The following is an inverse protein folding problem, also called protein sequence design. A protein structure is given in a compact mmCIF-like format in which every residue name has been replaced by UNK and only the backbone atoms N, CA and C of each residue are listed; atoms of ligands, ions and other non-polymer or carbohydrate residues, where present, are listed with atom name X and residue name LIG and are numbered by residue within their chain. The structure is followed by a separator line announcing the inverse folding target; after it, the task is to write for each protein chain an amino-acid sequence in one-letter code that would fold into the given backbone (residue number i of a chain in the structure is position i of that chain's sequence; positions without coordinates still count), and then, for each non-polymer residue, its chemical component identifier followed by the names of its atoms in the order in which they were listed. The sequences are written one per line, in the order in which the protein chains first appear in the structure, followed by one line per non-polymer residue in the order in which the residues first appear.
data_IF_819956168596
#
_entry.id   IF_819956168596
#
_cell.length_a   1.000
_cell.length_b   1.000
_cell.length_c   1.000
_cell.angle_alpha   90.00
_cell.angle_beta   90.00
_cell.angle_gamma   90.00
#
_symmetry.space_group_name_H-M   'P 1'
#
loop_
_entity.id
_entity.type
_entity.pdbx_description
1 polymer ?
#
# COMPACT_ATOMS: atom_id res chain seq x y z
N UNK A 1 -1.70 10.15 17.99
CA UNK A 1 -1.39 10.28 16.52
C UNK A 1 -1.94 9.55 15.95
N UNK A 2 -3.11 10.04 15.18
CA UNK A 2 -3.91 9.30 14.56
C UNK A 2 -3.68 9.43 12.69
N UNK A 3 -3.48 8.17 12.24
CA UNK A 3 -2.88 8.33 11.00
C UNK A 3 -4.19 7.70 9.72
N UNK A 4 -4.47 8.26 8.48
CA UNK A 4 -5.21 7.93 7.70
C UNK A 4 -4.30 7.24 6.45
N UNK A 5 -4.65 5.59 6.12
CA UNK A 5 -3.95 5.35 5.32
C UNK A 5 -4.93 5.16 3.80
N UNK A 6 -4.32 5.46 2.51
CA UNK A 6 -5.26 5.48 1.40
C UNK A 6 -4.57 4.37 0.57
N UNK A 7 -5.08 3.53 -0.33
CA UNK A 7 -4.94 2.41 -1.40
C UNK A 7 -5.97 2.10 -2.36
N UNK A 8 -5.69 1.55 -3.24
CA UNK A 8 -6.69 1.32 -4.43
C UNK A 8 -7.75 0.09 -3.42
N UNK A 9 -7.51 -0.80 -3.41
CA UNK A 9 -8.52 -1.57 -2.56
C UNK A 9 -8.76 -2.55 -3.56
N UNK A 10 -8.22 -2.69 -4.70
CA UNK A 10 -7.48 -4.24 -5.65
C UNK A 10 -6.18 -4.08 -5.97
N UNK A 11 -5.36 -4.30 -4.78
CA UNK A 11 -4.03 -4.49 -4.74
C UNK A 11 -3.80 -6.31 -4.36
N UNK A 12 -2.85 -6.83 -4.56
CA UNK A 12 -2.48 -8.11 -4.32
C UNK A 12 -1.43 -8.29 -4.09
N UNK A 13 -0.79 -9.45 -3.73
CA UNK A 13 0.76 -9.33 -3.50
C UNK A 13 1.72 -8.88 -2.16
N UNK A 14 2.78 -8.64 -2.49
CA UNK A 14 3.60 -7.83 -1.64
C UNK A 14 2.97 -6.61 -1.00
N UNK A 15 2.14 -6.06 -1.49
CA UNK A 15 1.76 -4.66 -1.17
C UNK A 15 0.60 -4.72 -0.38
N UNK A 16 0.12 -5.90 -0.70
CA UNK A 16 -1.39 -5.58 0.03
C UNK A 16 -1.06 -6.41 1.48
N UNK A 17 -0.15 -7.72 2.02
CA UNK A 17 0.80 -8.11 2.48
C UNK A 17 0.95 -6.77 3.91
N UNK A 18 1.98 -6.33 3.23
CA UNK A 18 2.16 -5.23 3.67
C UNK A 18 1.48 -4.34 4.52
N UNK A 19 0.69 -3.87 3.69
CA UNK A 19 -0.26 -2.47 4.23
C UNK A 19 -1.13 -3.13 5.04
N UNK A 20 -1.56 -3.99 5.06
CA UNK A 20 -2.36 -5.20 6.19
C UNK A 20 -1.22 -5.61 7.78
N UNK A 21 -0.36 -5.84 7.50
CA UNK A 21 0.41 -6.19 8.57
C UNK A 21 0.92 -5.14 9.21
N UNK A 22 1.50 -3.74 8.39
CA UNK A 22 1.68 -2.62 9.04
C UNK A 22 0.50 -2.04 9.78
N UNK A 23 -0.73 -2.19 9.26
CA UNK A 23 -2.04 -1.21 9.99
C UNK A 23 -2.42 -2.48 11.28
N UNK A 24 -2.33 -3.40 11.50
CA UNK A 24 -2.51 -4.08 12.49
C UNK A 24 -1.46 -4.35 13.73
N UNK A 25 -0.09 -3.77 13.04
CA UNK A 25 0.44 -3.19 13.97
C UNK A 25 0.69 -2.36 14.44
N UNK A 26 0.25 -1.11 13.71
CA UNK A 26 0.47 0.57 14.51
C UNK A 26 -1.28 0.50 14.93
N UNK A 27 -1.87 -0.01 14.55
CA UNK A 27 -3.53 0.01 15.54
C UNK A 27 -2.85 -0.59 17.43
N UNK A 28 -1.89 -0.72 17.24
CA UNK A 28 -1.20 -1.63 18.97
C UNK A 28 -1.00 -0.14 19.45
N UNK A 29 -0.36 0.73 18.62
CA UNK A 29 0.32 1.95 19.51
C UNK A 29 -0.38 3.38 19.19
N UNK A 30 -0.85 3.26 17.98
CA UNK A 30 -1.82 5.05 17.57
C UNK A 30 -2.89 4.15 16.64
N UNK A 31 -3.69 5.11 16.44
CA UNK A 31 -4.86 4.77 15.80
C UNK A 31 -4.29 4.92 13.98
N UNK A 32 -4.69 4.29 13.48
CA UNK A 32 -4.85 3.97 11.87
C UNK A 32 -5.75 3.47 11.33
N UNK A 33 -6.27 4.03 10.27
CA UNK A 33 -7.50 4.25 9.92
C UNK A 33 -7.49 4.04 8.12
N UNK A 34 -7.67 2.78 7.64
CA UNK A 34 -7.76 2.11 6.06
C UNK A 34 -9.18 3.10 5.71
N UNK A 35 -8.23 3.95 4.12
CA UNK A 35 -9.72 3.88 3.22
C UNK A 35 -9.72 3.39 2.23
N UNK A 36 -10.10 2.43 1.44
CA UNK A 36 -10.13 1.87 -0.05
C UNK A 36 -11.36 2.74 -0.86
N UNK A 37 -10.46 2.74 -2.07
CA UNK A 37 -10.86 3.01 -3.24
C UNK A 37 -11.96 2.58 -3.95
N UNK A 38 -11.60 1.41 -3.81
CA UNK A 38 -13.14 -0.01 -4.28
C UNK A 38 -13.69 -0.87 -3.12
N UNK A 39 -14.32 -1.28 -2.50
CA UNK A 39 -14.96 -2.55 -1.73
C UNK A 39 -14.45 -3.79 -2.56
N UNK A 40 -14.20 -4.66 -1.86
CA UNK A 40 -13.63 -6.03 -2.10
C UNK A 40 -12.98 -6.37 -1.31
N UNK A 41 -12.40 -8.10 -1.84
CA UNK A 41 -11.62 -8.91 -0.83
C UNK A 41 -10.57 -8.26 0.05
N UNK A 42 -9.67 -7.46 -0.36
CA UNK A 42 -9.12 -6.65 0.53
C UNK A 42 -9.32 -5.89 1.52
N UNK A 43 -10.73 -4.81 1.41
CA UNK A 43 -11.28 -4.52 2.61
C UNK A 43 -11.57 -5.13 2.87
N UNK A 44 -12.45 -6.53 3.09
CA UNK A 44 -12.94 -7.37 3.75
C UNK A 44 -12.01 -7.75 4.55
N UNK A 45 -10.62 -8.54 4.55
CA UNK A 45 -9.62 -8.99 4.89
C UNK A 45 -9.11 -8.34 5.93
N UNK A 46 -8.73 -7.13 5.28
CA UNK A 46 -8.77 -5.55 6.58
C UNK A 46 -9.77 -5.34 7.56
N UNK A 47 -11.04 -5.58 7.38
CA UNK A 47 -12.01 -6.24 8.14
C UNK A 47 -11.81 -6.45 9.08
N UNK A 48 -11.51 -8.08 8.57
CA UNK A 48 -11.66 -9.68 9.25
C UNK A 48 -10.37 -9.47 10.49
N UNK A 49 -9.60 -8.60 9.59
CA UNK A 49 -8.22 -8.23 10.77
C UNK A 49 -8.45 -7.76 12.06
N UNK A 50 -9.36 -6.83 11.71
CA UNK A 50 -10.12 -5.59 13.04
C UNK A 50 -9.44 -4.35 12.51
N UNK A 51 -9.07 -4.08 11.41
CA UNK A 51 -8.39 -2.93 10.87
C UNK A 51 -9.56 -2.05 10.71
N UNK A 52 -9.96 -0.87 11.19
CA UNK A 52 -10.94 0.14 10.55
C UNK A 52 -10.70 0.43 9.41
N UNK A 53 -11.74 0.05 8.65
CA UNK A 53 -11.70 0.57 6.82
C UNK A 53 -13.18 1.27 6.50
N UNK A 54 -12.58 2.08 5.98
CA UNK A 54 -13.70 2.94 5.13
C UNK A 54 -13.27 3.18 3.47
N UNK A 55 -15.00 2.80 2.96
CA UNK A 55 -14.72 2.51 1.66
C UNK A 55 -15.20 3.95 1.15
N UNK A 56 -14.34 4.89 0.05
CA UNK A 56 -14.43 5.91 -0.62
C UNK A 56 -14.47 5.28 -2.07
N UNK A 57 -15.94 4.70 -2.62
CA UNK A 57 -15.40 4.72 -4.04
C UNK A 57 -16.17 5.33 -4.64
N UNK A 58 -15.98 5.66 -6.22
CA UNK A 58 -16.44 6.57 -7.59
C UNK A 58 -15.52 6.85 -8.34
N UNK A 59 -16.03 7.04 -9.60
CA UNK A 59 -15.46 7.23 -10.89
C UNK A 59 -15.30 9.15 -10.71
N UNK A 60 -15.84 9.50 -10.04
CA UNK A 60 -15.88 10.84 -9.86
C UNK A 60 -14.71 11.48 -8.94
N UNK A 61 -13.13 12.20 -9.26
CA UNK A 61 -11.87 11.97 -8.62
C UNK A 61 -12.22 12.92 -7.42
N UNK A 62 -12.92 14.37 -8.23
CA UNK A 62 -13.39 15.48 -7.34
C UNK A 62 -14.49 15.39 -6.39
N UNK A 63 -15.29 14.16 -6.36
CA UNK A 63 -16.61 14.07 -5.58
C UNK A 63 -15.86 13.26 -4.26
N UNK A 64 -14.73 12.11 -4.96
CA UNK A 64 -14.01 11.42 -3.97
C UNK A 64 -13.28 12.11 -3.14
N UNK A 65 -12.60 13.16 -3.73
CA UNK A 65 -11.84 14.81 -2.71
C UNK A 65 -12.30 15.20 -1.83
N UNK A 66 -13.56 15.56 -2.33
CA UNK A 66 -14.52 16.82 -1.66
C UNK A 66 -14.59 15.89 -0.17
N UNK A 67 -14.97 14.75 -0.36
CA UNK A 67 -16.13 12.96 0.76
C UNK A 67 -14.80 13.64 1.31
N UNK A 68 -13.26 12.95 0.82
CA UNK A 68 -12.30 12.62 2.25
C UNK A 68 -11.47 14.20 3.18
N UNK A 69 -11.61 15.19 2.08
CA UNK A 69 -11.59 16.74 2.61
C UNK A 69 -12.45 16.23 4.51
N UNK A 70 -13.48 16.32 3.61
CA UNK A 70 -14.22 16.43 5.42
C UNK A 70 -14.26 15.49 5.83
N UNK A 71 -14.46 13.85 5.42
CA UNK A 71 -13.88 13.14 6.32
C UNK A 71 -12.15 13.48 7.40
N UNK A 72 -11.53 13.63 6.92
CA UNK A 72 -10.49 13.78 7.53
C UNK A 72 -10.01 15.27 8.25
N UNK A 73 -10.74 16.41 8.14
CA UNK A 73 -10.82 17.26 8.96
C UNK A 73 -11.85 17.15 10.09
N UNK A 74 -12.89 16.59 9.94
CA UNK A 74 -13.93 16.01 11.04
C UNK A 74 -13.48 14.78 12.13
N UNK A 75 -12.33 13.73 11.10
CA UNK A 75 -11.73 13.09 11.79
C UNK A 75 -10.38 13.15 12.90
N UNK A 76 -9.96 14.62 12.35
CA UNK A 76 -8.76 15.04 13.29
C UNK A 76 -7.71 13.90 13.07
N UNK A 77 -7.35 13.68 12.09
CA UNK A 77 -5.77 13.06 11.10
C UNK A 77 -4.74 13.78 11.92
N UNK A 78 -3.81 13.54 12.25
CA UNK A 78 -2.24 14.20 11.91
C UNK A 78 -1.39 13.83 10.39
N UNK A 79 -1.46 13.11 10.06
CA UNK A 79 -0.79 12.26 8.79
C UNK A 79 -1.71 11.40 7.84
N UNK A 80 -1.85 12.31 6.23
CA UNK A 80 -1.87 10.88 5.54
C UNK A 80 -1.33 10.29 4.61
N UNK A 81 -1.19 9.08 4.75
CA UNK A 81 -0.45 7.82 4.21
C UNK A 81 -0.84 7.05 3.01
N UNK A 82 -0.13 7.06 1.84
CA UNK A 82 -0.36 6.60 0.81
C UNK A 82 0.20 6.04 -0.11
N UNK A 83 -0.35 4.26 -0.10
CA UNK A 83 -0.13 2.63 -1.06
C UNK A 83 -0.99 3.03 -2.23
N UNK A 84 0.32 3.18 -3.08
CA UNK A 84 0.78 2.89 -4.36
C UNK A 84 -0.45 4.61 -5.44
N UNK A 85 -0.55 4.31 -6.81
CA UNK A 85 -0.58 5.25 -7.94
C UNK A 85 -1.99 6.63 -7.58
N UNK A 86 -2.70 5.14 -7.68
CA UNK A 86 -4.08 6.04 -7.21
C UNK A 86 -4.44 6.51 -6.03
N UNK A 87 -3.78 6.32 -4.86
CA UNK A 87 -3.62 6.81 -3.41
C UNK A 87 -2.82 7.62 -3.30
N UNK A 88 -1.21 7.93 -4.04
CA UNK A 88 -0.20 9.09 -4.77
C UNK A 88 -1.18 10.11 -4.88
N UNK A 89 -1.99 10.13 -6.39
CA UNK A 89 -2.58 10.66 -6.79
C UNK A 89 -3.26 12.16 -5.86
N UNK A 90 -4.63 11.00 -5.29
CA UNK A 90 -5.60 11.44 -4.46
C UNK A 90 -5.25 12.08 -3.36
N UNK A 91 -3.75 11.56 -2.65
CA UNK A 91 -3.18 12.21 -1.37
C UNK A 91 -2.33 13.76 -1.83
N UNK A 92 -1.80 14.01 -3.36
CA UNK A 92 -1.55 14.69 -3.73
C UNK A 92 -2.55 16.01 -3.49
N UNK A 93 -3.43 15.63 -4.18
CA UNK A 93 -5.28 16.49 -4.26
C UNK A 93 -5.56 16.97 -2.72
N UNK A 94 -5.03 16.26 -1.94
CA UNK A 94 -5.80 16.31 -0.16
C UNK A 94 -4.39 17.56 0.23
N UNK A 95 -3.37 17.20 0.12
CA UNK A 95 -2.28 18.40 1.09
C UNK A 95 -2.73 19.58 1.17
N UNK A 96 -3.05 20.45 0.13
CA UNK A 96 -3.74 21.59 0.57
C UNK A 96 -5.03 21.92 1.41
N UNK A 97 -5.93 21.28 0.67
CA UNK A 97 -7.18 21.37 1.54
C UNK A 97 -7.07 21.03 2.92
N UNK A 98 -6.28 19.86 3.09
CA UNK A 98 -6.54 19.49 4.76
C UNK A 98 -5.18 19.94 5.33
N UNK A 99 -4.29 20.63 4.76
CA UNK A 99 -3.16 20.73 5.57
C UNK A 99 -2.05 19.79 6.29
N UNK A 100 -2.09 18.76 6.18
CA UNK A 100 -1.76 17.60 6.69
C UNK A 100 -0.37 17.34 5.67
N UNK A 101 0.32 16.97 6.78
CA UNK A 101 1.42 16.03 6.04
C UNK A 101 1.40 14.69 5.07
N UNK A 102 1.99 14.97 3.89
CA UNK A 102 1.76 13.43 2.91
C UNK A 102 2.70 12.93 2.93
N UNK A 103 2.71 11.35 3.18
CA UNK A 103 3.68 10.49 2.81
C UNK A 103 3.16 9.17 1.96
N UNK A 104 4.12 9.07 1.73
CA UNK A 104 3.96 7.35 0.07
C UNK A 104 4.91 6.27 0.95
N UNK A 105 4.16 5.10 0.58
CA UNK A 105 5.37 4.35 0.71
C UNK A 105 5.29 3.39 -0.76
N UNK A 106 6.38 3.53 -1.43
CA UNK A 106 6.96 2.97 -2.40
C UNK A 106 7.40 1.77 -2.69
N UNK A 107 6.81 0.57 -3.07
CA UNK A 107 6.94 -0.88 -3.09
C UNK A 107 7.77 -1.65 -4.52
N UNK A 108 7.20 -0.65 -5.73
CA UNK A 108 7.78 -0.73 -6.87
C UNK A 108 8.31 0.27 -7.86
N UNK A 109 9.23 -0.02 -8.67
CA UNK A 109 9.76 0.88 -9.64
C UNK A 109 8.05 1.05 -10.15
N UNK A 110 7.99 2.20 -10.23
CA UNK A 110 6.64 3.37 -10.94
C UNK A 110 6.35 3.01 -12.30
N UNK A 111 8.15 3.49 -12.79
CA UNK A 111 7.49 2.71 -14.12
C UNK A 111 7.69 1.56 -14.98
N UNK A 112 7.98 0.50 -14.04
CA UNK A 112 7.68 -0.54 -14.28
C UNK A 112 5.97 -1.46 -14.21
N UNK A 113 5.46 -0.69 -13.03
CA UNK A 113 4.00 -0.91 -12.55
C UNK A 113 3.06 -1.04 -13.92
N UNK A 114 3.26 -0.40 -15.02
CA UNK A 114 2.50 -0.63 -16.28
C UNK A 114 3.24 -0.57 -17.89
N UNK A 115 3.91 -2.06 -17.24
CA UNK A 115 4.89 -2.68 -18.57
C UNK A 115 3.70 -3.47 -19.52
N UNK A 116 3.54 -3.62 -20.67
CA UNK A 116 2.63 -4.16 -21.44
C UNK A 116 1.80 -3.44 -22.19
N UNK A 117 1.44 -2.06 -20.89
CA UNK A 117 0.52 -1.54 -21.24
C UNK A 117 1.19 0.25 -21.59
N UNK A 118 1.50 0.15 -23.28
CA UNK A 118 1.48 1.25 -23.65
C UNK A 118 1.18 2.88 -22.62
N UNK A 119 0.01 2.86 -23.53
CA UNK A 119 -0.83 3.64 -23.52
C UNK A 119 -1.44 4.25 -21.33
N UNK A 120 -1.20 3.20 -20.90
CA UNK A 120 -1.19 3.40 -19.54
C UNK A 120 -0.19 4.16 -18.82
N UNK A 121 0.85 3.54 -18.95
CA UNK A 121 2.27 3.82 -19.03
C UNK A 121 2.59 5.35 -18.95
N UNK A 122 2.55 5.84 -20.48
CA UNK A 122 2.39 7.57 -21.01
C UNK A 122 1.22 8.24 -19.90
N UNK A 123 -0.17 7.81 -19.71
CA UNK A 123 -0.62 8.18 -18.80
C UNK A 123 -0.68 8.10 -16.88
N UNK A 124 -0.86 6.82 -16.67
CA UNK A 124 -0.67 7.14 -15.46
C UNK A 124 0.60 6.94 -14.68
N UNK A 125 1.39 6.10 -15.32
CA UNK A 125 2.90 6.53 -15.06
C UNK A 125 3.38 8.18 -14.93
N UNK A 126 2.76 8.69 -15.86
CA UNK A 126 3.47 10.27 -15.34
C UNK A 126 2.38 11.07 -14.68
N UNK A 127 1.53 10.68 -14.45
CA UNK A 127 0.64 11.39 -13.34
C UNK A 127 1.37 10.55 -12.08
N UNK A 128 1.58 9.31 -11.72
CA UNK A 128 1.83 8.84 -10.72
C UNK A 128 3.64 9.56 -9.88
N UNK A 129 4.47 9.72 -11.08
CA UNK A 129 5.44 10.37 -11.26
C UNK A 129 5.01 11.80 -10.51
N UNK A 130 4.44 13.22 -11.12
CA UNK A 130 3.93 13.74 -10.91
C UNK A 130 3.55 13.81 -9.51
N UNK A 131 2.57 12.90 -8.88
CA UNK A 131 2.32 13.08 -7.82
C UNK A 131 3.17 13.04 -6.71
N UNK A 132 4.08 11.79 -6.79
CA UNK A 132 5.17 11.41 -5.97
C UNK A 132 5.72 12.74 -5.48
N UNK A 133 6.09 13.60 -6.86
CA UNK A 133 6.64 14.78 -6.39
C UNK A 133 6.20 15.63 -5.85
N UNK A 134 4.95 15.59 -5.32
CA UNK A 134 3.92 17.00 -4.67
C UNK A 134 3.50 16.21 -2.99
N UNK A 135 3.85 15.03 -2.86
CA UNK A 135 4.04 14.48 -1.70
C UNK A 135 5.36 14.85 -0.68
N UNK A 136 4.80 15.13 0.52
CA UNK A 136 6.23 15.35 1.43
C UNK A 136 7.12 14.80 1.71
N UNK A 137 6.74 13.13 2.13
CA UNK A 137 7.43 12.62 2.53
C UNK A 137 7.18 11.38 1.41
N UNK A 138 8.56 10.02 1.11
CA UNK A 138 8.58 9.06 0.71
C UNK A 138 9.43 8.00 1.16
N UNK A 139 8.88 7.04 1.80
CA UNK A 139 9.16 5.54 2.00
C UNK A 139 9.63 4.75 1.01
N UNK A 140 10.72 4.08 0.97
CA UNK A 140 11.53 3.40 0.11
C UNK A 140 11.45 1.86 0.68
N UNK A 141 11.00 1.03 0.13
CA UNK A 141 10.87 -0.67 0.57
C UNK A 141 12.57 -1.14 0.96
N UNK A 142 13.54 -0.78 0.42
CA UNK A 142 14.82 -0.75 0.74
C UNK A 142 16.07 0.01 0.12
N UNK A 143 16.75 0.16 0.62
CA UNK A 143 18.03 1.40 0.25
C UNK A 143 18.37 1.43 -1.26
N UNK A 144 17.93 0.36 -2.04
CA UNK A 144 18.09 0.12 -3.50
C UNK A 144 17.02 0.86 -4.14
N UNK A 145 15.79 0.90 -3.49
CA UNK A 145 14.40 1.94 -3.84
C UNK A 145 14.78 3.12 -4.01
N UNK A 146 15.60 3.65 -2.17
CA UNK A 146 15.61 4.64 -2.41
C UNK A 146 16.64 5.41 -2.95
N UNK A 147 17.40 4.37 -3.81
CA UNK A 147 18.69 5.21 -4.60
C UNK A 147 18.14 4.94 -5.63
N UNK A 148 17.16 4.45 -6.15
CA UNK A 148 16.70 4.29 -7.87
C UNK A 148 16.13 5.56 -8.08
N UNK A 149 15.27 6.32 -6.62
CA UNK A 149 14.35 7.11 -6.57
C UNK A 149 15.01 8.21 -7.09
N UNK A 150 16.31 8.61 -6.23
CA UNK A 150 17.52 9.48 -5.85
C UNK A 150 17.84 9.35 -7.18
N UNK A 151 18.14 8.44 -7.92
CA UNK A 151 18.66 8.46 -9.57
C UNK A 151 17.92 8.91 -10.17
N UNK A 152 16.77 9.25 -10.38
CA UNK A 152 15.64 9.78 -10.80
C UNK A 152 15.86 11.38 -10.79
N UNK A 153 15.94 11.90 -10.01
CA UNK A 153 15.96 13.62 -9.73
C UNK A 153 14.84 13.67 -8.45
N UNK A 154 14.44 12.50 -7.53
CA UNK A 154 13.31 12.99 -6.85
C UNK A 154 14.74 13.14 -5.09
N UNK A 155 13.63 14.31 -4.63
CA UNK A 155 15.05 15.16 -3.28
C UNK A 155 15.41 13.89 -2.36
N UNK A 156 16.71 13.82 -1.87
CA UNK A 156 17.29 13.02 -0.99
C UNK A 156 16.65 13.20 0.47
N UNK A 157 16.39 14.72 0.66
CA UNK A 157 16.00 15.12 2.11
C UNK A 157 14.49 14.59 2.72
N UNK A 158 14.31 14.08 1.67
CA UNK A 158 12.68 13.42 2.25
C UNK A 158 12.80 12.35 1.95
N UNK A 159 13.40 11.29 1.86
CA UNK A 159 13.65 10.08 1.88
C UNK A 159 13.43 9.09 2.63
N UNK A 160 12.92 7.93 3.20
CA UNK A 160 13.21 7.03 4.30
C UNK A 160 13.45 5.52 3.47
N UNK A 161 14.65 5.21 3.82
CA UNK A 161 14.94 3.38 4.04
C UNK A 161 13.64 2.89 4.78
N UNK A 162 13.12 2.11 4.78
CA UNK A 162 11.78 1.29 5.79
C UNK A 162 11.75 0.28 5.35
N UNK A 163 12.13 -0.72 5.93
CA UNK A 163 12.18 -2.33 5.34
C UNK A 163 10.75 -2.99 6.02
N UNK A 164 10.01 -3.77 5.09
CA UNK A 164 9.20 -4.64 5.40
C UNK A 164 9.25 -5.20 6.71
N UNK A 165 8.51 -5.19 7.58
CA UNK A 165 8.42 -6.04 8.86
C UNK A 165 7.92 -7.63 8.51
N UNK A 166 8.76 -8.62 8.95
CA UNK A 166 8.62 -9.87 8.94
C UNK A 166 8.10 -10.99 10.36
N UNK A 167 6.92 -11.04 10.45
CA UNK A 167 6.66 -12.09 11.23
C UNK A 167 7.41 -13.19 11.51
N UNK A 168 8.16 -13.39 12.32
CA UNK A 168 9.46 -14.36 13.32
C UNK A 168 8.33 -15.16 13.66
N UNK A 169 7.47 -15.26 14.04
CA UNK A 169 6.19 -16.04 14.45
C UNK A 169 6.53 -17.61 13.70
N UNK A 170 6.49 -18.53 14.47
CA UNK A 170 7.24 -20.24 13.86
C UNK A 170 5.64 -19.87 13.29
N UNK A 171 5.06 -20.60 12.03
CA UNK A 171 3.68 -20.61 11.23
C UNK A 171 3.30 -22.04 12.27
N UNK A 172 2.09 -22.15 12.17
CA UNK A 172 1.21 -23.27 13.02
C UNK A 172 1.80 -24.75 12.24
N UNK A 173 1.97 -26.03 13.22
CA UNK A 173 2.22 -27.02 12.42
C UNK A 173 1.39 -27.22 10.95
N UNK A 174 2.02 -27.74 10.00
CA UNK A 174 0.79 -27.98 8.86
C UNK A 174 0.35 -29.74 9.07
N UNK A 175 -1.10 -29.09 8.16
CA UNK A 175 -2.38 -29.89 8.99
C UNK A 175 -2.24 -30.93 8.48
N UNK A 176 -1.20 -31.23 7.59
CA UNK A 176 -0.97 -32.66 6.81
C UNK A 176 0.66 -32.63 6.60
N UNK A 177 1.29 -33.97 6.63
CA UNK A 177 2.25 -34.20 5.85
C UNK A 177 2.94 -33.81 4.56
N UNK A 178 3.75 -32.93 4.44
CA UNK A 178 4.44 -32.62 3.24
C UNK A 178 4.11 -33.51 1.82
N UNK A 179 4.58 -35.39 1.90
CA UNK A 179 4.35 -36.07 0.92
C UNK A 179 3.11 -36.38 1.18
N UNK A 180 2.08 -36.25 1.71
CA UNK A 180 0.43 -36.37 1.06
C UNK A 180 -0.31 -35.64 0.75
N UNK A 181 0.14 -33.52 1.10
CA UNK A 181 -0.44 -33.21 0.31
C UNK A 181 0.45 -32.92 -1.56
N UNK A 182 1.80 -33.35 -1.54
CA UNK A 182 1.68 -33.59 -2.96
C UNK A 182 1.27 -34.98 -3.57
N UNK A 183 0.80 -35.83 -3.12
CA UNK A 183 0.18 -36.89 -3.20
C UNK A 183 -1.11 -36.46 -3.54
N UNK A 184 -1.82 -35.67 -2.72
CA UNK A 184 -3.26 -35.24 -3.10
C UNK A 184 -3.40 -34.16 -4.70
N UNK A 185 -2.05 -33.34 -5.00
CA UNK A 185 -1.38 -32.59 -5.96
C UNK A 185 -1.59 -33.57 -6.84
N UNK A 186 -1.31 -34.60 -7.06
CA UNK A 186 -1.07 -35.09 -8.32
C UNK A 186 0.47 -35.46 -8.56
N UNK A 187 1.02 -34.99 -7.51
CA UNK A 187 2.60 -34.75 -7.78
C UNK A 187 3.41 -35.67 -6.80
N UNK A 188 4.38 -36.62 -8.05
CA UNK A 188 4.84 -37.94 -7.65
C UNK A 188 6.26 -37.56 -7.31
N UNK A 189 6.16 -37.18 -5.52
CA UNK A 189 7.36 -36.57 -4.79
C UNK A 189 7.99 -37.77 -3.80
N UNK A 190 9.25 -37.76 -3.40
CA UNK A 190 9.91 -38.50 -3.00
C UNK A 190 10.25 -37.27 -1.51
N UNK A 191 11.44 -38.07 -0.30
CA UNK A 191 11.56 -37.05 0.77
C UNK A 191 12.66 -36.54 0.20
N UNK A 192 13.80 -36.43 -0.56
CA UNK A 192 14.64 -35.46 -1.19
C UNK A 192 14.08 -34.29 -2.13
N UNK A 193 12.49 -34.28 -2.78
CA UNK A 193 12.04 -33.47 -3.73
C UNK A 193 11.74 -31.87 -2.76
N UNK A 194 12.81 -30.84 -3.45
CA UNK A 194 11.96 -29.43 -2.60
C UNK A 194 11.10 -28.87 -3.22
N UNK A 195 10.11 -28.39 -2.51
CA UNK A 195 9.06 -27.18 -3.03
C UNK A 195 9.03 -25.99 -2.40
#
# INVERSE_FOLDING_TARGET
MKVIHLISGGDSGGAKTHVLSLLQNLNKTITAQLVCFRDGPFADEARKLGIPTEIFSGNNVLRVRRQLVRYIQEGGYDLIHCHGSRANMIGAMLRKPTGLPVVTTVHSDYRLDYMGRPLSRLTFGTINAYALRKLDYRIGVSDAMVDLLISRGFPADRFYAIYNGIDFTPPPPPRMERLEYLRQLGVDADENSVV
#
